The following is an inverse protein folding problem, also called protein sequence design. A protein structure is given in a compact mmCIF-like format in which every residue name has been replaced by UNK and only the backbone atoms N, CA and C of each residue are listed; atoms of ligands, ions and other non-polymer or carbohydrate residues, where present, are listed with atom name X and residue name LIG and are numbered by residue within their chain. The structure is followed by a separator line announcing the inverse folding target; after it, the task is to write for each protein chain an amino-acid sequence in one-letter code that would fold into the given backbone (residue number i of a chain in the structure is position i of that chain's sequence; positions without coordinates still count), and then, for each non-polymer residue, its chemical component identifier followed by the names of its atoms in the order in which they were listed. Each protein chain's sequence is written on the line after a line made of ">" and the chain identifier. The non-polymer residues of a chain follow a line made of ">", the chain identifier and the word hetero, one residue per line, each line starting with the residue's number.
data_IF_006512281283
#
_entry.id   IF_006512281283
#
_cell.length_a   1.000
_cell.length_b   1.000
_cell.length_c   1.000
_cell.angle_alpha   90.00
_cell.angle_beta   90.00
_cell.angle_gamma   90.00
#
_symmetry.space_group_name_H-M   'P 1'
#
loop_
_entity.id
_entity.type
_entity.pdbx_description
1 polymer ?
#
# COMPACT_ATOMS: atom_id res chain seq x y z
N UNK A 1 -16.37 5.31 20.30
CA UNK A 1 -15.73 4.40 19.12
C UNK A 1 -15.21 5.49 18.24
N UNK A 2 -13.70 4.71 18.13
CA UNK A 2 -13.14 5.95 16.74
C UNK A 2 -13.28 5.58 15.15
N UNK A 3 -13.34 4.19 15.05
CA UNK A 3 -13.14 3.21 14.14
C UNK A 3 -14.53 2.12 13.68
N UNK A 4 -14.89 2.47 12.58
CA UNK A 4 -16.31 1.60 12.32
C UNK A 4 -15.69 0.32 11.44
N UNK A 5 -16.17 -0.89 11.94
CA UNK A 5 -15.99 -2.16 11.06
C UNK A 5 -16.98 -2.01 9.66
N UNK A 6 -16.21 -2.46 8.62
CA UNK A 6 -16.68 -2.55 7.81
C UNK A 6 -15.72 -4.03 6.87
N UNK A 7 -16.53 -4.44 5.37
CA UNK A 7 -16.13 -4.97 4.57
C UNK A 7 -15.88 -4.46 3.50
N UNK A 8 -15.09 -4.74 2.88
CA UNK A 8 -14.28 -3.44 1.92
C UNK A 8 -14.15 -4.58 0.56
N UNK A 9 -15.08 -4.06 -0.64
CA UNK A 9 -15.00 -4.93 -1.97
C UNK A 9 -13.62 -4.37 -2.56
N UNK A 10 -13.09 -5.42 -2.62
CA UNK A 10 -11.47 -4.94 -3.56
C UNK A 10 -11.27 -5.28 -4.97
N UNK A 11 -12.63 -5.94 -5.20
CA UNK A 11 -12.59 -6.71 -6.68
C UNK A 11 -11.92 -5.24 -7.61
N UNK A 12 -11.10 -5.49 -8.77
CA UNK A 12 -10.60 -4.28 -9.60
C UNK A 12 -10.17 -2.73 -8.69
N UNK A 13 -9.72 -2.93 -7.71
CA UNK A 13 -9.64 -1.19 -6.60
C UNK A 13 -8.19 -1.46 -6.92
N UNK A 14 -7.51 -0.25 -7.48
CA UNK A 14 -6.49 -0.06 -7.46
C UNK A 14 -6.04 -0.03 -6.19
N UNK A 15 -4.63 -0.23 -5.41
CA UNK A 15 -4.00 -0.40 -4.47
C UNK A 15 -2.65 -0.24 -4.29
N UNK A 16 -2.11 0.71 -3.71
CA UNK A 16 -0.78 0.67 -3.66
C UNK A 16 0.04 0.51 -2.16
N UNK A 17 1.12 -0.04 -2.48
CA UNK A 17 2.02 -0.87 -1.45
C UNK A 17 3.64 -0.07 -1.04
N UNK A 18 3.54 1.07 -0.57
CA UNK A 18 5.00 1.38 -0.47
C UNK A 18 6.05 0.86 0.78
N UNK A 19 6.46 0.14 -0.24
CA UNK A 19 7.53 -0.52 0.62
C UNK A 19 7.75 -2.31 0.15
N UNK A 20 9.01 -2.05 0.15
CA UNK A 20 9.26 -3.96 -0.78
C UNK A 20 9.57 -5.05 0.18
N UNK A 21 9.36 -4.57 1.23
CA UNK A 21 10.11 -6.21 2.56
C UNK A 21 9.07 -7.20 2.77
N UNK A 22 9.20 -7.84 4.15
CA UNK A 22 8.17 -8.96 4.24
C UNK A 22 6.90 -8.26 4.43
N UNK A 23 6.37 -7.16 5.38
CA UNK A 23 5.83 -6.40 5.28
C UNK A 23 4.68 -6.30 4.44
N UNK A 24 5.12 -5.70 3.44
CA UNK A 24 4.29 -5.06 1.60
C UNK A 24 4.32 -6.41 1.33
N UNK A 25 5.13 -7.57 1.35
CA UNK A 25 5.00 -8.25 0.37
C UNK A 25 3.61 -9.15 0.91
N UNK A 26 3.53 -9.52 2.63
CA UNK A 26 2.49 -9.96 2.87
C UNK A 26 1.16 -9.10 2.41
N UNK A 27 0.64 -8.21 2.70
CA UNK A 27 -0.04 -7.00 2.23
C UNK A 27 -0.55 -7.03 0.93
N UNK A 28 0.27 -7.66 -0.36
CA UNK A 28 0.15 -7.67 -1.83
C UNK A 28 -0.55 -8.58 -1.52
N UNK A 29 -0.13 -9.66 -0.71
CA UNK A 29 -0.42 -11.04 -1.15
C UNK A 29 -1.85 -11.13 -0.84
N UNK A 30 -1.80 -10.90 0.28
CA UNK A 30 -3.89 -9.94 0.77
C UNK A 30 -4.77 -9.29 -0.12
N UNK A 31 -4.24 -8.33 -0.49
CA UNK A 31 -4.97 -7.53 -1.31
C UNK A 31 -5.13 -8.47 -2.69
N UNK A 32 -3.93 -9.25 -3.82
CA UNK A 32 -4.26 -9.82 -4.66
C UNK A 32 -5.37 -11.08 -4.12
N UNK A 33 -5.37 -11.54 -3.71
CA UNK A 33 -6.41 -12.91 -2.96
C UNK A 33 -7.92 -11.79 -2.74
N UNK A 34 -8.01 -10.43 -2.67
CA UNK A 34 -9.32 -10.18 -2.41
C UNK A 34 -9.23 -9.48 -4.14
N UNK A 35 -8.55 -9.87 -5.40
CA UNK A 35 -8.85 -9.33 -6.46
C UNK A 35 -8.56 -7.93 -6.98
N UNK A 36 -7.72 -7.31 -5.87
CA UNK A 36 -7.02 -5.44 -6.11
C UNK A 36 -6.32 -5.88 -7.18
N UNK A 37 -6.26 -4.51 -7.56
CA UNK A 37 -4.94 -4.59 -8.53
C UNK A 37 -3.90 -3.18 -7.75
N UNK A 38 -2.98 -4.46 -8.13
CA UNK A 38 -1.89 -4.19 -6.89
C UNK A 38 -0.41 -3.42 -7.66
N UNK A 39 -0.01 -2.22 -7.19
CA UNK A 39 0.95 -1.17 -7.64
C UNK A 39 2.18 -1.00 -6.37
N UNK A 40 3.13 -1.83 -6.60
CA UNK A 40 4.05 -1.67 -5.51
C UNK A 40 5.24 -0.47 -5.86
N UNK A 41 5.15 0.37 -5.10
CA UNK A 41 6.49 1.15 -4.91
C UNK A 41 7.58 0.84 -3.98
N UNK A 42 9.06 0.68 -4.32
CA UNK A 42 10.43 0.90 -3.55
C UNK A 42 11.47 1.00 -4.46
N UNK A 43 12.60 1.27 -3.70
CA UNK A 43 14.14 0.92 -4.00
C UNK A 43 14.51 -0.58 -3.77
N UNK A 44 14.27 -0.97 -2.94
CA UNK A 44 14.63 -2.46 -2.40
C UNK A 44 12.98 -3.64 -2.26
N UNK A 45 13.33 -4.46 -2.65
CA UNK A 45 12.43 -5.38 -3.05
C UNK A 45 12.54 -6.93 -2.57
N UNK A 46 11.76 -7.53 -2.04
CA UNK A 46 12.32 -9.11 -2.35
C UNK A 46 12.01 -9.82 -3.19
N UNK A 47 12.74 -10.98 -3.32
CA UNK A 47 12.43 -11.83 -4.76
C UNK A 47 10.86 -12.27 -5.02
N UNK A 48 10.24 -12.52 -3.90
CA UNK A 48 8.90 -13.00 -3.55
C UNK A 48 8.09 -11.48 -4.72
N UNK A 49 8.05 -10.50 -4.37
CA UNK A 49 7.77 -9.38 -5.48
C UNK A 49 8.19 -9.30 -6.63
N UNK A 50 9.15 -10.00 -7.14
CA UNK A 50 10.16 -9.33 -8.17
C UNK A 50 9.46 -10.65 -9.09
N UNK A 51 9.59 -12.19 -8.36
CA UNK A 51 8.49 -12.87 -9.00
C UNK A 51 6.85 -12.72 -9.50
N UNK A 52 6.32 -12.23 -8.34
CA UNK A 52 4.72 -11.87 -8.78
C UNK A 52 4.98 -10.47 -10.14
N UNK A 53 6.01 -9.40 -9.98
CA UNK A 53 6.22 -8.64 -11.13
C UNK A 53 6.29 -9.47 -12.31
N UNK A 54 7.14 -9.98 -12.70
CA UNK A 54 7.65 -10.99 -13.62
C UNK A 54 6.80 -11.40 -13.85
N UNK A 55 5.65 -12.14 -13.59
CA UNK A 55 4.20 -13.19 -14.11
C UNK A 55 3.41 -12.02 -13.76
N UNK A 56 3.05 -11.18 -13.82
CA UNK A 56 2.37 -9.18 -14.17
C UNK A 56 1.00 -9.53 -13.69
N UNK A 57 1.76 -9.66 -12.33
CA UNK A 57 0.63 -10.35 -10.91
C UNK A 57 0.34 -8.84 -10.42
N UNK A 58 1.12 -7.80 -10.48
CA UNK A 58 1.69 -6.57 -9.74
C UNK A 58 2.16 -5.75 -11.01
N UNK A 59 1.96 -4.33 -10.58
CA UNK A 59 2.47 -3.43 -11.08
C UNK A 59 3.91 -3.05 -9.83
N UNK A 60 5.56 -3.55 -10.61
CA UNK A 60 6.51 -2.78 -9.38
C UNK A 60 7.37 -1.55 -10.35
N UNK A 61 7.43 -0.55 -9.20
CA UNK A 61 7.99 0.35 -9.49
C UNK A 61 9.42 0.57 -8.91
N UNK A 62 10.43 0.06 -9.34
CA UNK A 62 11.77 -0.26 -8.34
C UNK A 62 12.26 1.21 -8.26
N UNK A 63 11.72 2.10 -7.09
CA UNK A 63 11.92 3.84 -7.40
C UNK A 63 11.93 3.96 -5.98
N UNK A 64 12.02 5.38 -5.29
CA UNK A 64 11.72 5.98 -4.31
C UNK A 64 10.40 6.36 -4.38
N UNK A 65 9.22 6.39 -3.25
CA UNK A 65 7.45 7.11 -3.80
C UNK A 65 7.65 8.34 -4.09
N UNK A 66 6.94 8.80 -5.10
CA UNK A 66 6.55 10.25 -5.11
C UNK A 66 4.87 11.06 -4.73
N UNK A 67 4.64 11.53 -4.43
CA UNK A 67 3.42 12.02 -3.85
C UNK A 67 2.29 11.12 -5.18
N UNK A 68 2.67 11.86 -6.67
CA UNK A 68 1.94 11.44 -7.48
C UNK A 68 1.42 9.76 -7.55
N UNK A 69 2.37 8.91 -6.91
CA UNK A 69 2.01 7.29 -6.92
C UNK A 69 0.70 7.05 -6.75
N UNK A 70 -0.28 7.86 -5.70
CA UNK A 70 -1.42 8.17 -4.79
C UNK A 70 -2.38 8.71 -5.70
N UNK A 71 -2.12 9.23 -6.89
CA UNK A 71 -3.09 9.52 -8.19
C UNK A 71 -4.26 8.55 -8.18
N UNK A 72 -5.75 8.03 -8.25
CA UNK A 72 -6.30 7.25 -8.01
C UNK A 72 -6.25 6.30 -7.93
N UNK A 73 -5.59 6.02 -6.82
CA UNK A 73 -5.29 4.41 -5.58
C UNK A 73 -6.50 4.97 -5.01
N UNK A 74 -7.32 3.87 -4.16
CA UNK A 74 -8.31 3.55 -3.61
C UNK A 74 -7.70 3.32 -2.05
N UNK A 75 -6.81 2.10 -2.03
CA UNK A 75 -6.13 1.96 -0.63
C UNK A 75 -4.19 2.13 -0.80
N UNK A 76 -3.80 3.08 -0.17
CA UNK A 76 -2.68 3.31 0.42
C UNK A 76 -2.01 1.77 1.76
N UNK A 77 -1.17 1.70 1.45
CA UNK A 77 -0.20 1.21 2.87
C UNK A 77 0.96 1.21 2.76
N UNK A 78 1.21 2.22 3.61
CA UNK A 78 3.00 2.24 3.75
C UNK A 78 3.47 1.20 4.79
N UNK A 79 4.52 0.57 4.02
CA UNK A 79 4.90 -0.48 5.18
C UNK A 79 6.73 -0.45 4.94
N UNK A 80 7.36 0.83 5.64
CA UNK A 80 8.59 1.31 5.29
C UNK A 80 9.30 1.68 6.42
N UNK A 81 10.34 1.45 7.05
CA UNK A 81 10.92 1.69 8.04
C UNK A 81 11.25 2.92 8.06
N UNK A 82 11.11 4.06 7.34
CA UNK A 82 11.20 5.05 7.60
C UNK A 82 10.11 5.89 7.71
N UNK A 83 10.02 6.73 8.71
CA UNK A 83 9.03 7.21 9.68
C UNK A 83 8.45 8.29 8.74
N UNK A 84 9.59 8.64 8.23
CA UNK A 84 8.89 10.85 7.63
C UNK A 84 8.41 10.20 6.16
N UNK A 85 8.95 9.18 5.72
CA UNK A 85 8.33 8.33 4.40
C UNK A 85 7.19 8.00 4.74
N UNK A 86 6.58 7.30 5.96
CA UNK A 86 5.62 6.93 6.29
C UNK A 86 4.22 7.95 6.54
N UNK A 87 4.88 9.48 7.32
CA UNK A 87 4.03 10.05 7.26
C UNK A 87 3.70 10.86 6.30
N UNK A 88 4.71 11.35 5.52
CA UNK A 88 4.52 11.13 4.00
C UNK A 88 3.30 10.78 3.42
N UNK A 89 3.22 9.82 3.32
CA UNK A 89 1.87 8.96 2.44
C UNK A 89 0.40 9.28 3.26
N UNK A 90 0.61 8.94 4.59
CA UNK A 90 -0.29 9.57 5.52
C UNK A 90 -1.23 10.67 4.95
N UNK A 91 -0.09 11.60 5.01
CA UNK A 91 -0.85 13.31 4.30
C UNK A 91 -0.73 13.66 3.02
N UNK A 92 -0.62 12.49 2.28
CA UNK A 92 -1.05 12.67 0.37
C UNK A 92 -2.34 12.20 0.74
N UNK A 93 -2.25 10.68 1.00
CA UNK A 93 -3.79 9.90 1.31
C UNK A 93 -4.84 10.68 2.65
N UNK A 94 -4.54 11.63 3.26
CA UNK A 94 -5.63 12.45 3.90
C UNK A 94 -5.90 13.69 3.16
N UNK A 95 -5.38 13.98 2.48
CA UNK A 95 -5.30 15.77 1.34
C UNK A 95 -6.26 14.88 0.59
N UNK A 96 -6.69 13.63 -0.22
CA UNK A 96 -7.02 12.91 -1.02
C UNK A 96 -8.39 11.89 -0.64
N UNK A 97 -8.76 11.98 0.55
CA UNK A 97 -9.15 11.12 1.19
C UNK A 97 -9.37 9.50 0.53
N UNK A 98 -7.96 9.21 0.87
CA UNK A 98 -8.27 7.96 0.74
C UNK A 98 -7.66 7.22 1.99
N UNK A 99 -7.97 5.81 1.44
CA UNK A 99 -8.28 4.87 2.64
C UNK A 99 -6.40 4.43 3.31
N UNK A 100 -6.22 4.51 4.19
CA UNK A 100 -4.54 4.68 4.53
C UNK A 100 -4.18 3.41 5.78
N UNK A 101 -3.95 2.47 5.42
CA UNK A 101 -2.79 1.66 6.46
C UNK A 101 -1.27 2.17 6.55
N UNK A 102 -1.05 2.83 7.82
CA UNK A 102 0.69 2.54 7.85
C UNK A 102 1.09 1.35 8.92
N UNK A 103 1.49 0.30 8.33
CA UNK A 103 1.97 -0.77 9.35
C UNK A 103 2.64 -0.39 10.66
N UNK A 104 2.47 -0.96 11.77
CA UNK A 104 2.77 -0.84 12.75
C UNK A 104 3.08 0.55 13.73
N UNK A 105 1.96 1.52 12.42
CA UNK A 105 1.58 2.84 13.47
C UNK A 105 0.05 3.47 13.30
N UNK A 106 -0.93 2.83 13.97
CA UNK A 106 -2.41 2.57 14.06
C UNK A 106 -2.12 4.13 13.79
N UNK A 107 -2.08 5.10 14.80
CA UNK A 107 -2.00 6.43 14.64
C UNK A 107 -1.75 7.30 13.66
N UNK A 108 -1.30 6.96 12.93
CA UNK A 108 -1.21 7.35 10.93
C UNK A 108 -1.92 6.77 10.53
N UNK A 109 -3.20 6.15 10.82
CA UNK A 109 -4.30 5.01 10.07
C UNK A 109 -5.43 5.99 10.05
N UNK A 110 -6.13 6.27 8.80
CA UNK A 110 -7.59 6.31 8.58
C UNK A 110 -8.01 4.89 8.34
N UNK A 111 -7.65 3.93 8.02
CA UNK A 111 -7.91 2.72 7.87
C UNK A 111 -7.20 1.16 8.97
N UNK A 112 -7.77 0.54 9.46
CA UNK A 112 -7.54 -0.36 9.94
C UNK A 112 -7.00 -1.88 9.66
N UNK A 113 -6.52 -2.67 9.05
CA UNK A 113 -6.27 -3.98 8.65
C UNK A 113 -5.86 -5.12 9.45
#
# INVERSE_FOLDING_TARGET
>A
MRYYPVSLDMQNRKCLVVGGGSVGARKVMTLLECGAIVTVVSPDVTGKLLDLAEKKMIELKKRPYEPSDIDGIFLVIGATDNEELNWQINKDAERQNKLCNIADRPEACNFIL
#
